data_IF_276289788937
#
_entry.id   IF_276289788937
#
_cell.length_a   1.000
_cell.length_b   1.000
_cell.length_c   1.000
_cell.angle_alpha   90.00
_cell.angle_beta   90.00
_cell.angle_gamma   90.00
#
_symmetry.space_group_name_H-M   'P 1'
#
loop_
_entity.id
_entity.type
_entity.pdbx_description
1 polymer ?
#
# COMPACT_ATOMS: atom_id res chain seq x y z
N UNK A 1 -5.41 55.57 18.40
CA UNK A 1 -6.61 55.83 19.62
C UNK A 1 -7.70 57.01 18.74
N UNK A 2 -8.15 56.60 18.08
CA UNK A 2 -9.58 57.36 17.79
C UNK A 2 -11.21 56.88 17.30
N UNK A 3 -12.09 57.24 17.35
CA UNK A 3 -13.37 56.38 17.12
C UNK A 3 -14.29 56.55 15.95
N UNK A 4 -14.73 55.38 15.71
CA UNK A 4 -16.01 55.68 14.59
C UNK A 4 -16.67 57.08 14.70
N UNK A 5 -17.32 57.16 13.54
CA UNK A 5 -18.56 56.71 12.70
C UNK A 5 -18.94 57.60 11.36
N UNK A 6 -20.24 56.48 11.04
CA UNK A 6 -20.24 56.54 9.53
C UNK A 6 -21.39 57.61 9.03
N UNK A 7 -21.47 58.25 7.88
CA UNK A 7 -22.54 58.65 7.21
C UNK A 7 -22.01 58.79 5.96
N UNK A 8 -23.33 57.62 4.99
CA UNK A 8 -23.63 57.26 3.71
C UNK A 8 -24.49 58.60 3.36
N UNK A 9 -23.79 59.30 1.60
CA UNK A 9 -24.21 60.03 0.63
C UNK A 9 -24.51 59.03 -0.32
N UNK A 10 -26.28 59.77 -0.97
CA UNK A 10 -27.81 58.78 -1.10
C UNK A 10 -27.21 59.08 -2.85
N UNK A 11 -26.23 58.60 -3.69
CA UNK A 11 -25.71 58.93 -4.35
C UNK A 11 -25.60 57.25 -5.78
N UNK A 12 -25.66 56.55 -4.78
CA UNK A 12 -25.20 55.18 -5.53
C UNK A 12 -26.64 53.71 -5.72
N UNK A 13 -27.77 54.37 -6.33
CA UNK A 13 -28.80 54.12 -6.11
C UNK A 13 -28.49 53.71 -8.12
N UNK A 14 -27.90 54.17 -9.01
CA UNK A 14 -28.25 53.96 -10.44
C UNK A 14 -27.51 53.46 -11.17
N UNK A 15 -25.76 52.83 -10.60
CA UNK A 15 -24.76 52.25 -10.76
C UNK A 15 -24.36 50.27 -10.82
N UNK A 16 -25.60 50.21 -10.34
CA UNK A 16 -25.57 48.88 -9.79
C UNK A 16 -26.12 48.01 -10.75
N UNK A 17 -27.39 48.51 -11.55
CA UNK A 17 -28.64 47.91 -12.21
C UNK A 17 -28.34 47.65 -13.39
N UNK A 18 -26.99 48.62 -14.26
CA UNK A 18 -26.63 48.25 -15.23
C UNK A 18 -25.32 47.16 -15.08
N UNK A 19 -24.61 46.87 -14.21
CA UNK A 19 -23.60 45.90 -14.22
C UNK A 19 -24.32 44.20 -13.50
N UNK A 20 -25.50 44.21 -13.12
CA UNK A 20 -26.74 43.11 -13.07
C UNK A 20 -27.32 42.76 -14.56
N UNK A 21 -27.34 43.25 -15.13
CA UNK A 21 -27.68 42.51 -16.61
C UNK A 21 -26.72 42.27 -17.41
N UNK A 22 -25.56 42.91 -17.38
CA UNK A 22 -24.33 42.10 -17.98
C UNK A 22 -24.20 40.41 -18.05
N UNK A 23 -24.37 40.12 -16.42
CA UNK A 23 -24.29 38.64 -15.75
C UNK A 23 -25.27 37.96 -16.47
N UNK A 24 -25.72 37.83 -17.52
CA UNK A 24 -27.28 36.71 -17.59
C UNK A 24 -27.02 36.28 -18.93
N UNK A 25 -25.78 36.72 -19.42
CA UNK A 25 -25.99 35.97 -21.14
C UNK A 25 -24.86 35.10 -20.92
N UNK A 26 -24.40 34.16 -20.57
CA UNK A 26 -23.63 32.84 -20.83
C UNK A 26 -24.51 31.56 -21.16
N UNK A 27 -25.53 31.35 -21.79
CA UNK A 27 -25.96 29.70 -22.06
C UNK A 27 -24.94 28.85 -21.85
N UNK A 28 -25.43 27.92 -20.91
CA UNK A 28 -25.01 26.95 -20.38
C UNK A 28 -23.77 26.15 -21.08
N UNK A 29 -22.77 25.33 -21.08
CA UNK A 29 -22.29 24.40 -21.61
C UNK A 29 -22.08 23.20 -19.83
N UNK A 30 -23.07 22.92 -19.19
CA UNK A 30 -22.92 21.70 -18.09
C UNK A 30 -22.48 20.65 -19.51
N UNK A 31 -20.80 21.16 -19.51
CA UNK A 31 -19.58 19.71 -19.99
C UNK A 31 -19.57 19.12 -18.63
N UNK A 32 -20.33 17.69 -18.55
CA UNK A 32 -19.92 16.92 -18.15
C UNK A 32 -18.20 16.59 -18.00
N UNK A 33 -17.37 17.35 -18.01
CA UNK A 33 -16.43 16.79 -17.24
C UNK A 33 -16.54 15.53 -16.95
N UNK A 34 -15.79 14.55 -17.77
CA UNK A 34 -15.37 13.33 -17.50
C UNK A 34 -14.44 13.62 -16.15
N UNK A 35 -15.06 13.19 -14.86
CA UNK A 35 -14.23 13.04 -13.80
C UNK A 35 -13.47 11.85 -14.56
N UNK A 36 -12.50 12.08 -14.75
CA UNK A 36 -11.38 10.91 -15.29
C UNK A 36 -11.14 10.40 -13.46
N UNK A 37 -12.17 9.79 -13.52
CA UNK A 37 -12.43 8.69 -11.97
C UNK A 37 -10.34 8.23 -12.51
N UNK A 38 -9.48 9.21 -11.66
CA UNK A 38 -8.26 9.00 -11.09
C UNK A 38 -8.43 7.28 -10.45
N UNK A 39 -8.60 6.42 -10.90
CA UNK A 39 -8.20 5.27 -10.39
C UNK A 39 -6.88 4.93 -10.00
N UNK A 40 -6.43 5.97 -9.41
CA UNK A 40 -5.26 5.43 -8.88
C UNK A 40 -4.80 4.29 -8.65
N UNK A 41 -4.58 3.47 -9.82
CA UNK A 41 -3.69 1.99 -9.84
C UNK A 41 -2.74 2.57 -8.40
N UNK A 42 -3.12 2.48 -7.05
CA UNK A 42 -2.05 2.06 -6.15
C UNK A 42 -0.95 0.68 -6.72
N UNK A 43 -0.09 0.80 -7.46
CA UNK A 43 0.43 -0.01 -7.58
C UNK A 43 1.51 -0.30 -6.71
N UNK A 44 0.79 -1.60 -5.88
CA UNK A 44 1.33 -1.81 -4.63
C UNK A 44 3.14 -2.65 -5.31
N UNK A 45 4.04 -2.18 -5.18
CA UNK A 45 5.45 -2.55 -5.28
C UNK A 45 5.70 -3.84 -4.66
N UNK A 46 5.56 -4.88 -5.24
CA UNK A 46 5.50 -5.84 -4.96
C UNK A 46 7.12 -5.99 -5.14
N UNK A 47 7.82 -6.78 -3.80
CA UNK A 47 9.30 -7.11 -3.65
C UNK A 47 10.25 -8.34 -4.50
N UNK A 48 10.66 -8.26 -5.15
CA UNK A 48 11.43 -9.80 -5.14
C UNK A 48 12.18 -10.61 -4.23
N UNK A 49 11.89 -11.64 -3.92
CA UNK A 49 12.30 -12.59 -3.00
C UNK A 49 13.96 -12.49 -3.10
N UNK A 50 14.98 -12.45 -3.80
CA UNK A 50 16.10 -12.52 -3.78
C UNK A 50 16.85 -11.04 -2.94
N UNK A 51 15.55 -10.17 -3.44
CA UNK A 51 16.23 -8.73 -2.71
C UNK A 51 16.17 -9.03 -0.86
N UNK A 52 15.46 -9.19 -0.30
CA UNK A 52 15.16 -9.58 0.92
C UNK A 52 16.52 -9.52 1.62
N UNK A 53 17.20 -10.43 1.38
CA UNK A 53 18.44 -11.18 1.84
C UNK A 53 19.87 -10.27 1.88
N UNK A 54 19.59 -9.67 0.49
CA UNK A 54 20.27 -8.02 -0.22
C UNK A 54 20.65 -7.25 0.97
N UNK A 55 19.19 -6.91 0.86
CA UNK A 55 19.35 -5.49 1.01
C UNK A 55 18.65 -5.02 3.08
N UNK A 56 18.98 -6.37 3.80
CA UNK A 56 18.81 -6.79 5.31
C UNK A 56 17.75 -6.35 5.79
N UNK A 57 16.34 -6.10 5.01
CA UNK A 57 15.32 -5.13 6.03
C UNK A 57 14.56 -5.83 7.27
N UNK A 58 15.23 -6.44 8.10
CA UNK A 58 14.35 -7.05 9.57
C UNK A 58 13.47 -6.45 9.71
N UNK A 59 12.50 -6.54 10.38
CA UNK A 59 11.38 -5.59 10.92
C UNK A 59 10.55 -5.01 9.75
N UNK A 60 10.91 -4.62 8.48
CA UNK A 60 10.32 -4.20 7.39
C UNK A 60 8.83 -5.45 6.83
N UNK A 61 7.84 -4.01 6.72
CA UNK A 61 6.79 -4.69 5.72
C UNK A 61 6.58 -4.48 4.38
N UNK A 62 6.72 -6.08 3.69
CA UNK A 62 6.81 -6.14 2.44
C UNK A 62 5.30 -6.66 1.72
N UNK A 63 5.52 -6.43 0.18
CA UNK A 63 4.34 -7.30 -0.45
C UNK A 63 5.02 -8.11 -1.66
N UNK A 64 5.15 -9.22 -1.22
CA UNK A 64 5.91 -10.19 -2.05
C UNK A 64 4.67 -11.50 -2.86
N UNK A 65 4.70 -11.56 -3.88
CA UNK A 65 4.31 -12.30 -4.79
C UNK A 65 5.02 -13.36 -5.65
N UNK A 66 4.15 -15.01 -5.30
CA UNK A 66 4.74 -15.94 -6.38
C UNK A 66 3.62 -17.30 -5.74
N UNK A 67 4.60 -18.46 -6.17
CA UNK A 67 3.79 -20.00 -6.36
C UNK A 67 4.39 -20.24 -4.75
N UNK A 68 3.47 -20.84 -4.13
CA UNK A 68 3.60 -22.08 -2.46
C UNK A 68 4.17 -23.07 -3.67
N UNK A 69 5.32 -23.54 -3.06
CA UNK A 69 6.14 -24.60 -3.44
C UNK A 69 6.42 -25.92 -2.68
N UNK A 70 6.27 -25.36 -1.97
CA UNK A 70 6.21 -26.96 -0.51
C UNK A 70 5.27 -26.16 0.98
N UNK A 71 5.35 -27.04 1.44
CA UNK A 71 4.27 -27.10 2.88
C UNK A 71 5.46 -27.87 3.96
N UNK A 72 4.83 -27.18 5.35
CA UNK A 72 6.02 -27.53 6.51
C UNK A 72 4.82 -27.00 7.71
N UNK A 73 3.72 -28.23 8.29
CA UNK A 73 2.48 -28.17 8.98
C UNK A 73 3.57 -28.21 10.27
N UNK A 74 2.71 -27.40 11.12
CA UNK A 74 3.02 -27.32 12.76
C UNK A 74 1.94 -27.17 13.18
N UNK A 75 1.78 -27.61 14.93
CA UNK A 75 1.06 -27.80 15.83
C UNK A 75 0.27 -26.24 15.82
N UNK A 76 -0.72 -26.08 15.34
CA UNK A 76 -1.18 -24.75 15.65
C UNK A 76 -0.70 -23.58 14.73
N UNK A 77 -0.01 -23.53 14.23
CA UNK A 77 0.72 -22.68 12.67
C UNK A 77 1.48 -23.63 11.72
N UNK A 78 2.22 -23.20 10.77
CA UNK A 78 2.62 -23.47 9.80
C UNK A 78 3.45 -22.65 8.96
N UNK A 79 3.97 -23.31 7.80
CA UNK A 79 5.10 -22.53 6.79
C UNK A 79 4.55 -23.39 5.27
N UNK A 80 4.96 -21.95 4.85
CA UNK A 80 4.44 -22.47 3.53
C UNK A 80 6.22 -21.51 2.46
N UNK A 81 6.68 -22.54 1.73
CA UNK A 81 7.25 -21.74 0.23
C UNK A 81 7.11 -20.78 -0.47
N UNK A 82 7.11 -19.67 -0.70
CA UNK A 82 7.04 -18.86 -1.49
C UNK A 82 8.00 -19.12 -2.58
N UNK A 83 7.61 -19.20 -3.96
CA UNK A 83 8.80 -19.12 -5.07
C UNK A 83 8.55 -17.85 -5.93
N UNK A 84 8.77 -16.66 -6.51
CA UNK A 84 9.19 -15.76 -7.61
C UNK A 84 10.31 -16.55 -8.81
N UNK A 85 10.00 -15.40 -9.54
CA UNK A 85 11.22 -15.76 -10.30
C UNK A 85 12.24 -15.80 -10.56
N UNK A 86 12.67 -15.30 -9.34
CA UNK A 86 14.00 -15.19 -8.37
C UNK A 86 15.02 -15.84 -7.30
N UNK A 87 13.73 -16.45 -6.34
CA UNK A 87 13.89 -17.11 -5.33
C UNK A 87 13.08 -17.36 -4.33
N UNK A 88 13.36 -18.34 -3.43
CA UNK A 88 12.35 -19.06 -2.48
C UNK A 88 12.11 -18.79 -1.58
N UNK A 89 11.01 -18.23 -0.48
CA UNK A 89 11.21 -17.93 0.99
C UNK A 89 10.39 -18.79 1.74
N UNK A 90 10.56 -18.95 3.05
CA UNK A 90 9.55 -19.67 3.90
C UNK A 90 8.97 -18.21 4.39
N UNK A 91 7.21 -18.70 4.58
CA UNK A 91 6.49 -17.44 4.85
C UNK A 91 5.94 -18.35 6.01
N UNK A 92 5.91 -18.05 7.62
CA UNK A 92 4.86 -18.65 8.73
C UNK A 92 3.91 -17.74 8.67
N UNK A 93 2.77 -18.74 9.21
CA UNK A 93 1.29 -18.17 9.32
C UNK A 93 0.97 -19.16 10.36
N UNK A 94 -0.21 -18.28 10.60
CA UNK A 94 -1.27 -18.97 12.01
C UNK A 94 -2.15 -19.13 11.25
N UNK A 95 -2.66 -19.19 9.89
CA UNK A 95 -3.92 -19.12 8.89
C UNK A 95 -3.99 -20.59 8.37
N UNK A 96 -4.45 -21.16 7.94
CA UNK A 96 -5.16 -22.40 6.85
C UNK A 96 -3.74 -22.08 5.96
N UNK A 97 -3.42 -23.09 6.29
CA UNK A 97 -2.07 -23.21 4.89
C UNK A 97 -2.55 -23.56 3.54
N UNK A 98 -2.04 -22.54 2.34
CA UNK A 98 -1.97 -23.05 1.55
C UNK A 98 -2.13 -24.02 0.10
N UNK A 99 -2.70 -24.19 -1.24
CA UNK A 99 -1.95 -25.16 -1.61
C UNK A 99 -1.12 -25.46 -2.65
N UNK A 100 -0.37 -26.47 -2.71
CA UNK A 100 0.99 -26.36 -3.24
C UNK A 100 0.32 -25.86 -4.78
N UNK A 101 1.28 -25.42 -5.25
CA UNK A 101 0.96 -24.29 -6.41
C UNK A 101 -0.32 -23.45 -6.64
N UNK A 102 -0.24 -23.06 -5.77
CA UNK A 102 -1.18 -22.02 -5.50
C UNK A 102 -0.54 -20.68 -5.69
N UNK A 103 -0.99 -19.34 -6.46
CA UNK A 103 -0.34 -18.17 -7.07
C UNK A 103 -0.70 -17.06 -5.92
N UNK A 104 0.20 -16.31 -4.99
CA UNK A 104 -0.55 -15.85 -4.09
C UNK A 104 0.49 -14.39 -3.83
N UNK A 105 -0.25 -13.15 -3.46
CA UNK A 105 0.18 -12.14 -3.61
C UNK A 105 -0.10 -11.64 -1.69
N UNK A 106 0.85 -11.68 -0.92
CA UNK A 106 0.58 -11.77 0.49
C UNK A 106 1.52 -10.23 1.04
N UNK A 107 0.99 -9.66 2.31
CA UNK A 107 1.56 -8.94 2.89
C UNK A 107 2.47 -9.31 4.06
N UNK A 108 3.88 -8.78 4.37
CA UNK A 108 4.55 -9.85 5.35
C UNK A 108 5.57 -9.59 5.80
N UNK A 109 5.84 -9.55 7.36
CA UNK A 109 6.76 -8.58 7.53
C UNK A 109 8.03 -9.37 7.97
N UNK A 110 9.36 -9.00 7.36
CA UNK A 110 10.81 -9.67 6.92
C UNK A 110 11.29 -9.70 8.56
N UNK A 111 11.30 -11.19 9.10
CA UNK A 111 12.19 -11.55 9.77
C UNK A 111 13.58 -12.28 9.68
N UNK A 112 14.22 -12.46 10.48
CA UNK A 112 15.95 -13.12 10.35
C UNK A 112 15.42 -13.76 11.79
N UNK A 113 16.40 -15.33 11.46
CA UNK A 113 16.33 -16.52 12.89
C UNK A 113 17.67 -16.51 12.76
N UNK A 114 18.36 -15.60 13.91
CA UNK A 114 19.95 -16.42 13.26
C UNK A 114 19.95 -17.97 14.32
N UNK A 115 21.59 -18.69 13.98
CA UNK A 115 21.17 -20.20 14.01
C UNK A 115 23.12 -19.99 14.24
N UNK A 116 23.15 -19.65 15.56
CA UNK A 116 24.62 -20.12 15.99
C UNK A 116 24.80 -21.68 16.43
N UNK A 117 25.92 -22.14 15.58
CA UNK A 117 26.86 -23.39 15.75
C UNK A 117 27.80 -23.68 17.29
N UNK A 118 27.09 -24.46 18.20
CA UNK A 118 28.29 -24.58 18.80
C UNK A 118 29.68 -24.69 18.27
N UNK A 119 30.49 -24.12 19.53
CA UNK A 119 31.91 -25.12 19.05
C UNK A 119 32.61 -24.02 17.62
N UNK A 120 31.91 -23.00 16.85
CA UNK A 120 32.21 -22.49 16.01
C UNK A 120 31.66 -20.76 16.33
N UNK A 121 32.26 -20.06 17.28
CA UNK A 121 31.86 -18.75 17.28
C UNK A 121 32.15 -17.75 16.15
N UNK A 122 30.97 -17.06 16.19
CA UNK A 122 31.16 -16.07 14.75
C UNK A 122 30.12 -16.77 13.64
N UNK A 123 30.27 -17.84 13.91
CA UNK A 123 29.39 -18.90 12.38
C UNK A 123 27.86 -18.64 13.09
N UNK A 124 27.06 -18.34 11.91
CA UNK A 124 25.64 -17.93 12.18
C UNK A 124 25.32 -18.22 10.79
N UNK A 125 24.61 -19.19 10.14
CA UNK A 125 23.50 -20.03 9.29
C UNK A 125 21.99 -19.86 9.37
N UNK A 126 21.81 -18.72 10.18
CA UNK A 126 20.80 -18.63 9.71
C UNK A 126 19.94 -17.46 8.06
N UNK A 127 18.54 -17.41 8.16
CA UNK A 127 18.12 -17.18 7.25
C UNK A 127 16.75 -16.05 7.51
N UNK A 128 16.35 -15.40 6.32
CA UNK A 128 15.31 -14.56 6.23
C UNK A 128 13.88 -15.76 6.09
N UNK A 129 13.13 -14.83 6.72
CA UNK A 129 11.60 -15.07 6.73
C UNK A 129 10.86 -14.48 6.53
N UNK A 130 9.47 -14.70 6.33
CA UNK A 130 8.57 -14.34 6.47
C UNK A 130 6.95 -14.26 7.33
N UNK A 131 7.10 -13.62 8.06
CA UNK A 131 5.98 -13.48 8.82
C UNK A 131 4.50 -12.73 8.14
N UNK A 132 3.36 -13.93 8.07
CA UNK A 132 2.43 -13.01 7.08
C UNK A 132 1.62 -12.53 7.86
N UNK A 133 1.08 -11.69 7.18
CA UNK A 133 0.32 -10.28 7.89
C UNK A 133 -0.77 -10.46 7.14
N UNK A 134 -1.13 -10.55 6.28
CA UNK A 134 -2.29 -10.62 5.16
C UNK A 134 -2.00 -11.27 3.89
N UNK A 135 -3.13 -11.99 3.57
CA UNK A 135 -3.39 -12.49 2.27
C UNK A 135 -4.44 -11.40 1.40
N UNK A 136 -3.46 -11.04 -0.18
CA UNK A 136 -4.44 -10.02 -0.48
C UNK A 136 -4.97 -11.13 -1.68
N UNK A 137 -6.40 -10.88 -1.73
CA UNK A 137 -7.47 -11.15 -2.56
C UNK A 137 -7.61 -10.62 -3.31
N UNK A 138 -7.84 -10.90 -4.74
CA UNK A 138 -8.04 -9.85 -5.44
C UNK A 138 -9.93 -10.41 -5.56
N UNK A 139 -10.66 -9.45 -4.70
CA UNK A 139 -12.05 -9.54 -4.84
C UNK A 139 -12.79 -8.36 -5.36
N UNK A 140 -12.60 -8.62 -6.92
CA UNK A 140 -13.61 -7.82 -7.61
C UNK A 140 -14.97 -8.45 -7.47
#
# INVERSE_FOLDING_TARGET
>A
MTTFAIVLPPRFANRFHILLILLSLTPGMIGCRQIIESTTQFTRQTTKIEAIAQQRKVGSKIYIEGTVANLAPFVGAGAYQLQDSTATIWVFTTQPLPSVGEQMLIRGQVNYEQITVEGLPGLDIGDFYIQELERITDNQ
#
